data_IF_134828651703
#
_entry.id   IF_134828651703
#
_cell.length_a   1.000
_cell.length_b   1.000
_cell.length_c   1.000
_cell.angle_alpha   90.00
_cell.angle_beta   90.00
_cell.angle_gamma   90.00
#
_symmetry.space_group_name_H-M   'P 1'
#
loop_
_entity.id
_entity.type
_entity.pdbx_description
1 polymer ?
#
# COMPACT_ATOMS: atom_id res chain seq x y z
N UNK A 1 5.58 -11.20 -13.98
CA UNK A 1 6.17 -10.75 -12.81
C UNK A 1 7.24 -10.96 -11.98
N UNK A 2 7.32 -12.21 -11.33
CA UNK A 2 8.58 -13.37 -10.32
C UNK A 2 9.99 -13.04 -11.05
N UNK A 3 9.91 -13.34 -12.52
CA UNK A 3 10.89 -13.03 -13.17
C UNK A 3 12.08 -11.91 -13.39
N UNK A 4 11.08 -10.70 -13.26
CA UNK A 4 11.75 -9.32 -13.07
C UNK A 4 12.61 -9.23 -11.94
N UNK A 5 11.57 -9.33 -10.67
CA UNK A 5 11.99 -9.29 -9.49
C UNK A 5 13.21 -9.95 -9.29
N UNK A 6 13.49 -11.03 -9.52
CA UNK A 6 14.60 -12.24 -9.64
C UNK A 6 15.65 -11.36 -10.06
N UNK A 7 15.49 -10.87 -11.86
CA UNK A 7 16.34 -10.28 -11.85
C UNK A 7 17.15 -8.69 -11.14
N UNK A 8 15.90 -8.37 -10.55
CA UNK A 8 16.42 -7.08 -10.41
C UNK A 8 17.15 -7.37 -8.45
N UNK A 9 16.72 -8.14 -8.19
CA UNK A 9 17.56 -8.77 -6.69
C UNK A 9 19.02 -9.54 -7.11
N UNK A 10 19.24 -9.99 -8.50
CA UNK A 10 20.65 -10.65 -8.94
C UNK A 10 21.29 -9.37 -9.64
N UNK A 11 20.74 -8.10 -9.91
CA UNK A 11 21.86 -6.76 -10.63
C UNK A 11 21.95 -6.06 -8.91
N UNK A 12 21.06 -6.19 -8.26
CA UNK A 12 21.26 -5.23 -6.77
C UNK A 12 22.91 -6.32 -5.89
N UNK A 13 22.70 -7.30 -5.94
CA UNK A 13 23.70 -8.26 -5.47
C UNK A 13 24.62 -7.79 -6.35
N UNK A 14 25.04 -8.02 -7.66
CA UNK A 14 26.65 -7.57 -8.48
C UNK A 14 26.86 -6.87 -8.25
N UNK A 15 25.59 -5.56 -8.39
CA UNK A 15 26.32 -4.24 -8.22
C UNK A 15 27.14 -4.01 -6.48
N UNK A 16 26.52 -4.75 -5.53
CA UNK A 16 27.50 -4.61 -4.17
C UNK A 16 28.12 -5.59 -4.21
N UNK A 17 28.50 -6.62 -4.88
CA UNK A 17 29.53 -7.37 -4.81
C UNK A 17 30.96 -6.70 -5.25
N UNK A 18 30.47 -6.09 -6.42
CA UNK A 18 31.75 -4.85 -6.85
C UNK A 18 32.32 -4.14 -6.27
N UNK A 19 31.11 -2.87 -5.59
CA UNK A 19 31.22 -2.21 -4.46
C UNK A 19 32.02 -2.36 -2.95
N UNK A 20 31.57 -3.44 -2.69
CA UNK A 20 32.26 -3.97 -1.76
C UNK A 20 33.57 -3.93 -1.68
N UNK A 21 34.01 -3.92 0.06
CA UNK A 21 35.85 -3.43 0.42
C UNK A 21 35.72 -4.50 1.77
N UNK A 22 36.53 -5.34 1.81
CA UNK A 22 36.74 -5.72 3.28
C UNK A 22 38.52 -5.24 3.26
N UNK A 23 38.49 -4.53 4.84
CA UNK A 23 39.62 -3.85 4.70
C UNK A 23 40.18 -3.10 4.08
N UNK A 24 39.18 -2.05 3.00
CA UNK A 24 39.43 -1.48 1.55
C UNK A 24 40.19 -1.56 0.41
N UNK A 25 39.99 -3.01 0.41
CA UNK A 25 40.27 -3.89 -0.75
C UNK A 25 39.31 -4.85 -1.60
N UNK A 26 38.93 -4.42 -2.92
CA UNK A 26 37.71 -4.78 -3.86
C UNK A 26 37.80 -6.64 -3.35
N UNK A 27 36.71 -7.14 -3.13
CA UNK A 27 36.71 -8.36 -2.81
C UNK A 27 36.73 -8.89 -4.24
N UNK A 28 37.12 -10.32 -4.84
CA UNK A 28 37.12 -11.33 -5.51
C UNK A 28 36.15 -12.15 -5.92
N UNK A 29 35.59 -12.55 -6.56
CA UNK A 29 34.66 -13.23 -6.86
C UNK A 29 34.45 -14.89 -6.24
N UNK A 30 35.71 -14.97 -6.21
CA UNK A 30 36.36 -16.44 -5.30
C UNK A 30 36.09 -16.17 -3.62
N UNK A 31 36.00 -15.09 -3.44
CA UNK A 31 36.26 -14.88 -2.08
C UNK A 31 34.53 -14.67 -1.03
N UNK A 32 33.50 -14.52 -2.28
CA UNK A 32 32.13 -14.43 -1.95
C UNK A 32 31.71 -15.86 -1.69
N UNK A 33 32.88 -16.78 -2.30
CA UNK A 33 32.08 -17.89 -2.03
C UNK A 33 32.19 -18.75 -0.36
N UNK A 34 33.17 -18.03 0.34
CA UNK A 34 33.47 -18.17 1.63
C UNK A 34 32.66 -16.96 2.43
N UNK A 35 31.95 -18.05 3.76
CA UNK A 35 30.39 -17.85 4.24
C UNK A 35 31.23 -16.69 5.08
N UNK A 36 32.35 -16.99 5.90
CA UNK A 36 32.42 -15.64 6.59
C UNK A 36 32.75 -14.15 6.11
N UNK A 37 33.09 -14.12 4.66
CA UNK A 37 33.58 -13.02 3.91
C UNK A 37 32.10 -12.45 3.31
N UNK A 38 31.01 -13.86 3.67
CA UNK A 38 29.42 -13.13 3.20
C UNK A 38 29.01 -12.67 3.68
N UNK A 39 28.92 -13.29 6.00
CA UNK A 39 28.48 -12.52 7.06
C UNK A 39 29.16 -10.94 7.26
N UNK A 40 30.01 -10.89 6.61
CA UNK A 40 30.86 -9.50 7.02
C UNK A 40 30.19 -8.66 6.20
N UNK A 41 29.94 -8.90 5.11
CA UNK A 41 29.73 -8.08 3.81
C UNK A 41 28.09 -7.64 4.06
N UNK A 42 27.44 -8.88 4.98
CA UNK A 42 25.90 -8.77 5.26
C UNK A 42 25.85 -7.44 6.44
N UNK A 43 26.70 -7.98 7.54
CA UNK A 43 26.68 -6.79 8.62
C UNK A 43 27.22 -5.09 7.94
N UNK A 44 28.11 -5.28 7.53
CA UNK A 44 28.31 -3.92 6.44
C UNK A 44 26.99 -2.97 6.06
N UNK A 45 25.92 -2.73 6.55
CA UNK A 45 24.90 -2.15 6.67
C UNK A 45 24.77 -1.31 4.82
N UNK A 46 25.73 -1.09 4.17
CA UNK A 46 26.21 -0.75 3.03
C UNK A 46 24.85 -1.49 1.59
N UNK A 47 24.52 -3.07 2.99
CA UNK A 47 23.72 -3.82 2.04
C UNK A 47 22.60 -2.94 1.75
N UNK A 48 21.61 -2.24 2.65
CA UNK A 48 20.71 -1.93 2.78
C UNK A 48 20.41 -0.67 2.05
N UNK A 49 21.59 -0.11 1.16
CA UNK A 49 21.36 1.02 0.05
C UNK A 49 21.25 0.65 -1.63
N UNK A 50 21.07 -1.06 -1.54
CA UNK A 50 21.15 -0.97 -3.38
C UNK A 50 19.87 -2.04 -3.64
N UNK A 51 18.93 -1.77 -2.42
CA UNK A 51 17.24 -2.66 -3.12
C UNK A 51 16.92 -1.95 -3.60
N UNK A 52 16.55 -0.24 -3.15
CA UNK A 52 15.60 0.84 -4.01
C UNK A 52 14.70 0.14 -4.77
N UNK A 53 15.01 -0.75 -5.88
CA UNK A 53 14.60 -1.55 -7.02
C UNK A 53 13.54 -2.45 -6.34
N UNK A 54 13.66 -2.92 -5.87
CA UNK A 54 12.79 -3.75 -5.04
C UNK A 54 11.49 -3.62 -4.36
N UNK A 55 10.27 -3.14 -4.69
CA UNK A 55 9.31 -2.83 -4.14
C UNK A 55 9.15 -3.63 -2.81
N UNK A 56 8.60 -3.01 -1.76
CA UNK A 56 8.66 -3.46 -0.62
C UNK A 56 9.74 -3.63 0.36
N UNK A 57 10.69 -4.09 -0.37
CA UNK A 57 12.19 -3.76 0.77
C UNK A 57 12.37 -2.67 1.68
N UNK A 58 12.75 -3.01 2.66
CA UNK A 58 13.09 -1.75 3.65
C UNK A 58 13.62 -0.20 3.42
N UNK A 59 14.61 -0.39 1.94
CA UNK A 59 14.96 0.67 1.30
C UNK A 59 14.64 1.15 0.93
N UNK A 60 13.29 0.68 -0.20
CA UNK A 60 11.99 1.52 -1.15
C UNK A 60 11.49 2.49 -0.17
N UNK A 61 10.78 1.59 0.79
CA UNK A 61 10.23 2.07 2.08
C UNK A 61 11.42 3.48 2.91
N UNK A 62 12.46 3.35 3.18
CA UNK A 62 13.35 4.28 3.32
C UNK A 62 13.22 5.65 2.87
N UNK A 63 13.70 5.18 1.17
CA UNK A 63 13.41 6.35 -0.05
C UNK A 63 12.17 6.67 0.32
N UNK A 64 11.08 6.35 0.52
CA UNK A 64 9.62 6.71 0.11
C UNK A 64 9.63 7.37 1.51
N UNK A 65 9.78 7.37 2.26
CA UNK A 65 9.48 7.94 3.70
C UNK A 65 10.65 9.79 3.54
N UNK A 66 12.14 9.50 2.96
CA UNK A 66 12.58 10.09 2.70
C UNK A 66 11.94 11.10 1.62
N UNK A 67 12.10 10.92 0.50
CA UNK A 67 10.89 11.79 -0.54
C UNK A 67 9.39 12.31 0.10
N UNK A 68 8.74 11.36 0.60
CA UNK A 68 7.61 12.46 1.50
C UNK A 68 7.94 13.55 2.39
N UNK A 69 9.29 12.98 2.98
CA UNK A 69 9.60 13.95 3.96
C UNK A 69 10.27 15.72 3.19
N UNK A 70 10.94 15.26 1.87
CA UNK A 70 10.83 16.32 0.74
C UNK A 70 10.17 16.66 -0.10
N UNK A 71 8.42 16.39 0.11
CA UNK A 71 7.63 16.76 -0.23
C UNK A 71 6.99 18.13 0.61
N UNK A 72 6.87 17.34 1.76
CA UNK A 72 6.50 18.41 3.16
C UNK A 72 7.33 19.54 3.07
N UNK A 73 8.12 19.48 3.04
CA UNK A 73 9.30 20.57 2.74
C UNK A 73 9.02 21.28 1.84
N UNK A 74 8.70 21.36 0.66
CA UNK A 74 9.16 21.77 -0.59
C UNK A 74 7.43 22.77 -0.82
N UNK A 75 6.52 21.49 -0.68
CA UNK A 75 5.32 21.66 -1.32
C UNK A 75 4.13 22.25 0.24
N UNK A 76 4.57 22.12 1.04
CA UNK A 76 3.99 22.23 2.51
C UNK A 76 3.30 21.08 2.72
N UNK A 77 2.04 21.58 3.54
CA UNK A 77 1.36 20.35 4.45
C UNK A 77 0.50 19.92 3.35
N UNK A 78 0.10 18.64 3.38
CA UNK A 78 -0.61 17.79 1.83
C UNK A 78 -1.98 18.03 2.82
N UNK A 79 -2.70 18.73 1.27
CA UNK A 79 -4.15 18.34 1.54
C UNK A 79 -5.01 17.13 1.02
N UNK A 80 -5.36 16.79 2.10
CA UNK A 80 -6.00 15.13 1.48
C UNK A 80 -7.65 15.48 1.14
N UNK A 81 -8.05 15.18 -0.14
CA UNK A 81 -9.94 15.24 -0.45
C UNK A 81 -10.25 14.23 -0.15
N UNK A 82 -11.39 14.04 0.49
CA UNK A 82 -11.89 12.79 0.82
C UNK A 82 -13.57 13.06 0.49
N UNK A 83 -14.08 12.35 -0.67
CA UNK A 83 -15.42 12.38 -1.24
C UNK A 83 -16.33 11.51 -0.42
N UNK A 84 -16.83 11.65 0.86
CA UNK A 84 -17.71 10.76 1.13
C UNK A 84 -19.02 10.20 0.49
N UNK A 85 -19.46 9.15 0.43
CA UNK A 85 -20.85 9.06 -0.68
C UNK A 85 -21.69 8.17 0.25
N UNK A 86 -22.85 8.10 0.45
CA UNK A 86 -23.78 7.57 1.22
C UNK A 86 -24.34 6.68 0.42
N UNK A 87 -24.15 5.10 0.83
CA UNK A 87 -24.66 3.95 0.18
C UNK A 87 -26.14 3.93 0.18
N UNK A 88 -27.41 4.91 0.30
CA UNK A 88 -28.48 5.47 0.38
C UNK A 88 -28.85 4.11 0.51
N UNK A 89 -29.01 3.19 -0.67
CA UNK A 89 -29.86 1.66 -0.97
C UNK A 89 -29.44 1.19 0.36
N UNK A 90 -28.30 0.91 1.03
CA UNK A 90 -28.05 0.11 1.89
C UNK A 90 -28.03 0.61 3.73
N UNK A 91 -28.34 1.76 3.54
CA UNK A 91 -28.83 2.30 4.52
C UNK A 91 -30.21 2.14 5.80
N UNK A 92 -30.20 1.13 6.42
CA UNK A 92 -31.47 0.82 7.09
C UNK A 92 -32.51 1.58 7.48
N UNK A 93 -31.75 2.59 8.11
CA UNK A 93 -32.50 3.72 9.42
C UNK A 93 -33.28 4.90 8.05
N UNK A 94 -32.38 5.03 6.95
CA UNK A 94 -32.76 5.93 6.08
C UNK A 94 -33.86 5.40 5.21
N UNK A 95 -33.88 4.25 4.72
CA UNK A 95 -35.15 3.36 4.01
C UNK A 95 -36.49 3.17 4.89
N UNK A 96 -36.09 2.91 6.55
CA UNK A 96 -37.19 3.09 7.60
C UNK A 96 -38.15 4.74 7.38
N UNK A 97 -37.01 5.25 7.90
CA UNK A 97 -37.57 7.07 7.23
C UNK A 97 -38.27 7.07 6.46
N UNK A 98 -37.88 6.63 5.36
CA UNK A 98 -38.25 7.08 3.89
C UNK A 98 -39.46 6.29 3.70
N UNK A 99 -39.71 5.18 4.45
CA UNK A 99 -41.11 4.39 4.22
C UNK A 99 -41.59 4.73 4.98
N UNK A 100 -41.73 5.31 6.27
CA UNK A 100 -42.81 6.21 7.08
C UNK A 100 -43.05 7.09 6.27
N UNK A 101 -42.01 8.02 5.88
CA UNK A 101 -42.78 9.48 5.31
C UNK A 101 -43.97 8.97 4.17
N UNK A 102 -43.32 8.04 3.44
CA UNK A 102 -44.43 7.84 2.44
C UNK A 102 -45.63 7.16 1.98
N UNK A 103 -45.90 6.04 3.59
CA UNK A 103 -46.52 5.17 3.74
C UNK A 103 -47.67 5.12 4.41
N UNK A 104 -47.14 5.97 5.68
CA UNK A 104 -47.33 6.54 7.08
C UNK A 104 -47.78 5.08 8.13
N UNK A 105 -46.46 3.99 7.94
CA UNK A 105 -46.32 2.50 8.72
C UNK A 105 -44.95 2.16 9.02
N UNK A 106 -44.54 1.85 10.16
CA UNK A 106 -43.68 1.44 10.27
C UNK A 106 -42.99 0.29 9.91
N UNK A 107 -41.83 0.23 8.67
CA UNK A 107 -41.48 -0.58 8.21
C UNK A 107 -40.22 -1.71 9.23
N UNK A 108 -40.92 -2.78 9.23
CA UNK A 108 -39.81 -3.97 10.64
C UNK A 108 -39.20 -4.30 9.38
N UNK A 109 -37.91 -5.20 10.00
CA UNK A 109 -37.18 -5.35 10.02
C UNK A 109 -37.56 -6.61 8.82
N UNK A 110 -37.99 -7.48 9.06
CA UNK A 110 -37.72 -8.52 8.15
C UNK A 110 -38.65 -7.89 6.51
N UNK A 111 -39.06 -6.73 6.44
CA UNK A 111 -39.60 -6.12 5.43
C UNK A 111 -38.85 -5.60 4.92
N UNK A 112 -37.71 -4.79 5.34
CA UNK A 112 -36.86 -3.93 4.91
C UNK A 112 -35.81 -4.94 4.27
N UNK A 113 -35.82 -6.10 4.76
CA UNK A 113 -34.63 -7.35 3.82
C UNK A 113 -35.38 -7.87 2.51
N UNK A 114 -36.68 -7.85 2.97
CA UNK A 114 -37.77 -8.06 1.42
C UNK A 114 -37.47 -7.05 0.53
N UNK A 115 -37.35 -5.86 0.94
CA UNK A 115 -37.58 -4.87 -0.11
C UNK A 115 -36.43 -5.52 -1.35
N UNK A 116 -37.05 -5.17 -2.74
CA UNK A 116 -35.97 -5.31 -3.98
C UNK A 116 -35.56 -3.74 -4.47
N UNK A 117 -34.62 -4.06 -5.30
CA UNK A 117 -33.57 -3.05 -5.19
C UNK A 117 -34.16 -1.63 -5.57
N UNK A 118 -35.16 -2.32 -6.72
CA UNK A 118 -36.10 -0.93 -7.30
C UNK A 118 -36.83 -0.39 -6.67
N UNK A 119 -37.43 -0.79 -5.72
CA UNK A 119 -38.33 -0.32 -4.38
C UNK A 119 -37.28 -0.01 -3.56
N UNK A 120 -36.33 0.00 -3.17
CA UNK A 120 -35.56 0.95 -2.22
C UNK A 120 -34.93 2.12 -3.12
N UNK A 121 -34.85 2.12 -4.61
CA UNK A 121 -34.49 2.97 -5.55
C UNK A 121 -35.93 4.12 -5.44
N UNK A 122 -36.94 3.55 -5.59
CA UNK A 122 -38.16 4.37 -5.67
C UNK A 122 -38.25 5.72 -4.26
N UNK A 123 -38.18 4.33 -2.95
CA UNK A 123 -37.98 5.28 -2.00
C UNK A 123 -37.50 6.48 -1.75
N UNK A 124 -36.13 6.20 -2.29
CA UNK A 124 -34.68 7.32 -2.29
C UNK A 124 -34.90 7.89 -3.47
N UNK A 125 -35.86 7.82 -4.50
CA UNK A 125 -36.05 8.94 -5.60
C UNK A 125 -37.03 9.81 -5.25
N UNK A 126 -38.09 9.34 -4.54
CA UNK A 126 -39.50 9.93 -4.09
C UNK A 126 -39.12 10.79 -2.50
N UNK A 127 -37.70 10.54 -1.91
CA UNK A 127 -37.63 11.48 -0.75
C UNK A 127 -37.78 13.05 -1.24
#
# INVERSE_FOLDING_TARGET
VKKLQCLQVRNAANIRVRKAKLGGQSIKASQVANEEVLQDLIRTDAAYRDFKQLRESPDYWDKAKKDLFAMLRQLGQPTFFMTLSAADLQWPDLLRCLYEQQHGQPLSDDNLAALTATQRMDLVRND
#
